data_IF_511692654417
#
_entry.id   IF_511692654417
#
_cell.length_a   1.000
_cell.length_b   1.000
_cell.length_c   1.000
_cell.angle_alpha   90.00
_cell.angle_beta   90.00
_cell.angle_gamma   90.00
#
_symmetry.space_group_name_H-M   'P 1'
#
loop_
_entity.id
_entity.type
_entity.pdbx_description
1 polymer ?
#
# COMPACT_ATOMS: atom_id res chain seq x y z
N UNK A 1 -10.20 1.52 10.54
CA UNK A 1 -10.16 2.11 8.94
C UNK A 1 -8.34 2.03 9.07
N UNK A 2 -8.22 1.47 7.87
CA UNK A 2 -6.95 1.24 7.49
C UNK A 2 -6.97 2.43 6.12
N UNK A 3 -5.63 3.50 6.00
CA UNK A 3 -5.57 4.25 4.89
C UNK A 3 -4.24 4.54 4.23
N UNK A 4 -4.56 4.18 2.53
CA UNK A 4 -3.39 4.32 1.91
C UNK A 4 -3.28 4.89 0.86
N UNK A 5 -2.00 6.23 0.80
CA UNK A 5 -2.25 7.12 -0.06
C UNK A 5 -1.24 6.55 -1.30
N UNK A 6 -1.18 6.74 -2.38
CA UNK A 6 -0.61 6.79 -3.17
C UNK A 6 -0.41 7.51 -4.28
N UNK A 7 0.68 7.61 -4.41
CA UNK A 7 1.28 8.96 -5.72
C UNK A 7 2.39 8.62 -6.88
N UNK A 8 1.87 8.46 -8.18
CA UNK A 8 3.49 8.08 -9.00
C UNK A 8 3.00 9.06 -9.95
N UNK A 9 4.03 9.79 -10.70
CA UNK A 9 3.59 10.79 -11.76
C UNK A 9 2.43 11.16 -11.65
N UNK A 10 1.72 11.00 -12.35
CA UNK A 10 0.11 12.16 -12.31
C UNK A 10 -0.43 10.87 -11.00
N UNK A 11 -0.67 9.87 -11.16
CA UNK A 11 -1.79 9.16 -10.48
C UNK A 11 -1.76 9.20 -9.17
N UNK A 12 -2.77 9.68 -8.82
CA UNK A 12 -2.57 9.97 -7.77
C UNK A 12 -4.04 9.05 -6.65
N UNK A 13 -4.28 8.40 -5.92
CA UNK A 13 -5.65 7.93 -5.00
C UNK A 13 -5.04 7.61 -3.76
N UNK A 14 -6.58 7.60 -2.96
CA UNK A 14 -6.86 7.14 -1.37
C UNK A 14 -7.55 5.58 -1.48
N UNK A 15 -6.80 4.86 -0.73
CA UNK A 15 -7.32 3.91 -0.31
C UNK A 15 -7.81 3.64 0.77
N UNK A 16 -8.74 2.80 1.16
CA UNK A 16 -9.72 3.38 2.51
C UNK A 16 -10.08 1.35 2.45
N UNK A 17 -9.82 1.01 3.77
CA UNK A 17 -9.67 -0.19 3.79
C UNK A 17 -10.80 -0.70 5.40
N UNK A 18 -11.49 -1.57 5.75
CA UNK A 18 -12.07 -1.52 7.15
C UNK A 18 -11.08 -2.51 7.73
N UNK A 19 -10.95 -2.17 8.54
CA UNK A 19 -10.50 -2.83 10.10
C UNK A 19 -10.68 -4.71 9.59
N UNK A 20 -11.73 -4.58 9.98
CA UNK A 20 -12.82 -6.32 9.62
C UNK A 20 -12.35 -7.28 8.36
N UNK A 21 -11.89 -6.34 7.65
CA UNK A 21 -11.27 -7.14 6.18
C UNK A 21 -10.23 -6.78 5.97
N UNK A 22 -9.49 -6.16 6.12
CA UNK A 22 -7.47 -6.13 6.75
C UNK A 22 -7.89 -7.29 7.52
N UNK A 23 -8.12 -7.59 8.71
CA UNK A 23 -7.79 -8.87 9.87
C UNK A 23 -8.42 -9.90 9.10
N UNK A 24 -9.50 -10.08 7.86
CA UNK A 24 -9.48 -10.95 7.13
C UNK A 24 -8.61 -11.54 6.13
N UNK A 25 -8.31 -10.27 5.25
CA UNK A 25 -7.67 -10.53 4.40
C UNK A 25 -6.21 -11.27 4.75
N UNK A 26 -5.38 -10.58 5.84
CA UNK A 26 -4.01 -10.93 6.10
C UNK A 26 -3.89 -12.35 7.12
N UNK A 27 -5.13 -12.54 7.56
CA UNK A 27 -5.39 -14.28 8.04
C UNK A 27 -5.33 -15.25 7.08
N UNK A 28 -6.08 -15.20 6.13
CA UNK A 28 -6.14 -15.84 4.75
C UNK A 28 -4.91 -15.87 4.44
N UNK A 29 -4.28 -15.15 3.52
CA UNK A 29 -3.11 -14.30 3.38
C UNK A 29 -1.78 -15.10 4.02
N UNK A 30 -1.75 -15.28 5.18
CA UNK A 30 -0.68 -15.61 5.99
C UNK A 30 -0.82 -17.20 6.09
N UNK A 31 -2.39 -17.80 6.11
CA UNK A 31 -2.55 -19.25 6.82
C UNK A 31 -1.66 -20.12 5.61
N UNK A 32 -0.97 -19.41 4.12
CA UNK A 32 -0.46 -20.55 3.52
C UNK A 32 1.12 -20.03 3.99
N UNK A 33 1.56 -19.28 4.51
CA UNK A 33 2.57 -19.34 5.08
C UNK A 33 3.61 -18.90 4.04
N UNK A 34 3.52 -17.49 3.02
CA UNK A 34 4.03 -17.25 2.29
C UNK A 34 5.21 -16.47 2.15
N UNK A 35 6.14 -15.91 1.06
CA UNK A 35 7.63 -15.88 1.38
C UNK A 35 6.90 -14.05 1.20
N UNK A 36 7.22 -13.73 2.50
CA UNK A 36 7.18 -12.08 3.04
C UNK A 36 7.94 -11.73 1.91
N UNK A 37 8.97 -11.71 1.80
CA UNK A 37 10.07 -10.46 0.52
C UNK A 37 9.21 -10.71 -0.82
N UNK A 38 8.97 -11.91 -1.06
CA UNK A 38 8.54 -11.69 -2.69
C UNK A 38 6.82 -11.26 -2.47
N UNK A 39 5.93 -11.53 -1.42
CA UNK A 39 4.85 -10.88 -1.32
C UNK A 39 4.98 -9.46 -1.35
N UNK A 40 6.10 -9.03 -0.73
CA UNK A 40 6.36 -6.51 -0.45
C UNK A 40 6.50 -6.80 -1.88
N UNK A 41 7.09 -7.65 -2.21
CA UNK A 41 8.00 -6.92 -4.03
C UNK A 41 6.68 -7.24 -4.61
N UNK A 42 5.94 -8.74 -4.84
CA UNK A 42 4.95 -8.71 -5.26
C UNK A 42 3.58 -7.32 -5.63
N UNK A 43 3.89 -7.02 -4.14
CA UNK A 43 2.49 -6.36 -3.27
C UNK A 43 2.69 -4.77 -4.28
N UNK A 44 4.59 -3.95 -4.09
CA UNK A 44 4.30 -2.85 -5.25
C UNK A 44 4.47 -3.18 -6.25
N UNK A 45 4.62 -4.17 -7.26
CA UNK A 45 4.48 -4.37 -8.56
C UNK A 45 2.78 -4.50 -9.07
N UNK A 46 2.21 -5.18 -8.21
CA UNK A 46 0.77 -4.92 -8.54
C UNK A 46 0.38 -3.36 -8.23
N UNK A 47 0.43 -2.48 -7.02
CA UNK A 47 0.16 -1.41 -6.97
C UNK A 47 0.76 -0.32 -8.31
N UNK A 48 1.82 -0.72 -9.26
CA UNK A 48 2.30 -0.12 -9.98
C UNK A 48 1.30 -0.36 -10.91
N UNK A 49 0.97 -1.46 -11.93
CA UNK A 49 0.59 -1.71 -12.49
C UNK A 49 -1.01 -1.56 -12.36
N UNK A 50 -1.30 -1.39 -11.47
CA UNK A 50 -3.02 -0.35 -10.86
C UNK A 50 -2.52 0.83 -11.17
N UNK A 51 -1.81 1.60 -10.98
CA UNK A 51 -1.50 2.92 -11.28
C UNK A 51 -1.49 3.40 -12.66
N UNK A 52 -1.07 2.19 -13.33
CA UNK A 52 -0.96 3.07 -14.86
C UNK A 52 -1.87 2.30 -15.90
N UNK A 53 -3.13 1.22 -15.08
CA UNK A 53 -4.68 1.22 -15.65
C UNK A 53 -5.54 2.39 -15.25
N UNK A 54 -6.05 2.54 -16.26
CA UNK A 54 -7.43 3.62 -16.54
C UNK A 54 -8.54 2.70 -16.14
N UNK A 55 -9.23 3.80 -14.74
CA UNK A 55 -10.29 2.89 -13.68
C UNK A 55 -11.14 2.34 -14.29
N UNK A 56 -11.58 2.50 -15.68
CA UNK A 56 -12.41 1.98 -16.72
C UNK A 56 -11.88 0.02 -17.07
N UNK A 57 -10.50 0.06 -16.68
CA UNK A 57 -10.43 -1.08 -17.13
C UNK A 57 -9.67 -2.10 -15.87
N UNK A 58 -10.08 -1.46 -14.97
CA UNK A 58 -10.18 -2.38 -13.45
C UNK A 58 -10.92 -3.06 -13.76
N UNK A 59 -10.60 -4.36 -13.43
CA UNK A 59 -11.31 -5.50 -13.13
C UNK A 59 -11.77 -6.04 -12.10
N UNK A 60 -12.69 -7.19 -11.09
CA UNK A 60 -12.59 -7.60 -10.01
C UNK A 60 -11.78 -7.77 -9.78
N UNK A 61 -10.85 -9.06 -10.24
CA UNK A 61 -9.68 -9.82 -10.41
C UNK A 61 -8.42 -8.63 -9.56
N UNK A 62 -8.41 -7.46 -10.98
CA UNK A 62 -7.38 -6.46 -10.60
C UNK A 62 -7.84 -5.72 -8.79
N UNK A 63 -9.21 -5.45 -8.67
CA UNK A 63 -9.08 -4.87 -7.64
C UNK A 63 -9.16 -5.72 -6.42
N UNK A 64 -9.63 -6.77 -6.54
CA UNK A 64 -8.97 -7.75 -5.76
C UNK A 64 -7.34 -7.95 -5.06
N UNK A 65 -6.85 -8.11 -6.04
CA UNK A 65 -5.26 -8.20 -6.08
C UNK A 65 -4.67 -6.95 -5.57
N UNK A 66 -5.33 -5.61 -5.71
CA UNK A 66 -4.96 -4.22 -4.77
C UNK A 66 -4.86 -4.69 -3.57
N UNK A 67 -6.11 -4.82 -3.06
CA UNK A 67 -6.81 -4.77 -1.82
C UNK A 67 -5.72 -5.93 -1.09
N UNK A 68 -5.45 -7.37 -1.88
CA UNK A 68 -4.85 -7.59 -1.29
C UNK A 68 -2.85 -7.17 -0.74
N UNK A 69 -2.56 -6.59 -1.87
CA UNK A 69 -1.31 -5.72 -1.98
C UNK A 69 -1.06 -4.46 -0.36
N UNK A 70 -2.64 -3.75 -0.81
CA UNK A 70 -2.93 -2.78 0.45
C UNK A 70 -2.82 -3.18 1.46
N UNK A 71 -3.46 -3.93 2.03
CA UNK A 71 -3.55 -5.05 3.50
C UNK A 71 -1.85 -5.84 3.47
N UNK A 72 -1.54 -6.16 2.78
CA UNK A 72 0.07 -6.84 3.02
C UNK A 72 1.02 -5.45 3.30
N UNK A 73 1.02 -4.75 2.48
CA UNK A 73 2.13 -3.62 2.87
C UNK A 73 1.80 -3.01 4.01
N UNK A 74 0.50 -2.74 4.53
CA UNK A 74 0.13 -2.25 5.65
C UNK A 74 0.89 -2.79 6.82
N UNK A 75 0.23 -4.43 6.43
CA UNK A 75 0.83 -5.25 7.79
C UNK A 75 2.53 -5.07 7.61
N UNK A 76 3.06 -5.49 6.59
CA UNK A 76 4.26 -5.51 6.56
C UNK A 76 4.84 -4.41 7.36
N UNK A 77 4.57 -3.11 7.23
CA UNK A 77 5.23 -1.75 7.97
C UNK A 77 4.64 -1.50 9.21
N UNK A 78 3.78 -2.12 10.04
CA UNK A 78 3.23 -1.63 10.77
C UNK A 78 2.94 -3.12 12.21
N UNK A 79 3.59 -4.52 11.70
CA UNK A 79 3.41 -5.17 12.43
C UNK A 79 5.23 -5.94 12.34
N UNK A 80 5.81 -6.52 11.01
CA UNK A 80 7.02 -7.26 10.66
C UNK A 80 7.98 -6.64 10.53
N UNK A 81 7.75 -5.06 10.03
CA UNK A 81 9.21 -4.17 10.10
C UNK A 81 9.40 -3.72 11.56
N UNK A 82 11.14 -3.63 11.67
CA UNK A 82 11.50 -3.41 13.12
C UNK A 82 12.37 -1.85 12.91
N UNK A 83 12.23 -1.10 14.00
CA UNK A 83 13.48 -0.01 14.34
C UNK A 83 12.34 1.07 13.92
N UNK A 84 13.62 1.56 12.81
CA UNK A 84 13.19 2.83 11.73
C UNK A 84 12.06 2.59 10.74
N UNK A 85 12.57 1.46 10.41
CA UNK A 85 11.46 1.08 9.25
C UNK A 85 9.95 1.23 9.88
N UNK A 86 9.48 0.68 11.25
CA UNK A 86 8.05 0.25 11.18
C UNK A 86 7.33 1.71 11.56
N UNK A 87 6.19 1.55 10.90
CA UNK A 87 5.41 2.42 10.22
C UNK A 87 4.30 2.22 11.24
N UNK A 88 3.87 3.99 12.13
CA UNK A 88 2.45 3.50 13.51
C UNK A 88 1.56 3.58 12.49
N UNK A 89 0.34 3.39 11.71
CA UNK A 89 -0.90 3.56 11.15
C UNK A 89 -0.88 3.88 9.96
N UNK A 90 -1.23 4.81 9.06
CA UNK A 90 -1.71 5.05 7.70
C UNK A 90 -0.56 5.21 7.29
N UNK A 91 -0.40 4.78 5.81
CA UNK A 91 0.75 4.54 4.60
C UNK A 91 0.32 5.76 3.89
N UNK A 92 2.14 6.07 3.51
CA UNK A 92 1.88 6.85 2.00
C UNK A 92 3.12 6.33 1.28
N UNK A 93 2.40 5.84 0.04
CA UNK A 93 3.35 5.33 -1.29
C UNK A 93 3.98 6.38 -1.83
N UNK A 94 4.85 7.11 -2.57
CA UNK A 94 5.54 7.62 -3.07
C UNK A 94 6.47 7.05 -4.55
N UNK A 95 5.98 6.57 -5.70
CA UNK A 95 7.23 6.05 -6.58
C UNK A 95 7.59 7.48 -7.15
N UNK A 96 9.10 7.04 -7.68
CA UNK A 96 10.11 8.05 -8.16
C UNK A 96 9.39 8.32 -9.68
N UNK A 97 9.52 9.32 -9.70
CA UNK A 97 9.39 10.48 -11.30
C UNK A 97 9.55 9.00 -12.54
N UNK A 98 10.75 8.51 -12.38
CA UNK A 98 11.65 7.50 -13.18
C UNK A 98 11.30 6.18 -13.01
N UNK A 99 10.04 5.61 -12.07
CA UNK A 99 10.15 4.72 -11.55
C UNK A 99 10.96 3.11 -10.78
N UNK A 100 12.25 4.00 -10.31
CA UNK A 100 12.95 3.33 -10.28
C UNK A 100 13.11 2.99 -8.54
N UNK A 101 11.94 3.75 -7.81
CA UNK A 101 12.32 3.11 -6.18
C UNK A 101 10.45 3.63 -6.12
N UNK A 102 9.95 3.04 -4.82
CA UNK A 102 8.65 3.62 -3.92
C UNK A 102 9.08 3.75 -2.80
N UNK A 103 9.09 5.40 -2.13
CA UNK A 103 9.30 5.66 -1.20
C UNK A 103 8.28 5.26 -0.39
N UNK A 104 8.47 4.72 1.26
CA UNK A 104 7.10 4.51 1.98
C UNK A 104 7.17 5.57 3.48
N UNK A 105 6.13 5.98 3.68
CA UNK A 105 6.09 7.07 4.88
C UNK A 105 4.89 7.08 5.68
N UNK A 106 5.10 7.65 7.34
CA UNK A 106 3.62 7.55 7.56
C UNK A 106 2.57 8.85 7.30
N UNK A 107 1.61 8.54 7.31
CA UNK A 107 0.61 9.61 6.46
C UNK A 107 0.45 11.03 7.71
N UNK A 108 1.11 10.19 9.17
CA UNK A 108 0.74 11.71 9.56
C UNK A 108 2.53 12.60 9.48
N UNK A 109 3.40 12.38 8.55
CA UNK A 109 4.32 13.31 8.03
C UNK A 109 3.96 13.74 7.19
N UNK A 110 2.48 13.47 6.57
CA UNK A 110 1.95 14.82 5.13
C UNK A 110 1.03 15.87 6.02
N UNK A 111 0.37 15.55 7.41
CA UNK A 111 -0.29 16.57 8.08
C UNK A 111 0.64 17.47 8.41
N UNK A 112 2.30 17.55 8.12
CA UNK A 112 2.97 18.49 8.52
C UNK A 112 3.53 19.52 7.19
N UNK A 113 2.91 19.00 5.66
CA UNK A 113 3.45 19.54 4.68
C UNK A 113 1.94 20.81 4.13
N UNK A 114 1.01 20.76 4.76
CA UNK A 114 -0.05 21.48 4.65
C UNK A 114 -0.10 22.43 4.82
N UNK A 115 1.07 23.16 5.99
CA UNK A 115 0.82 24.23 6.63
C UNK A 115 2.05 25.29 5.91
N UNK A 116 2.15 24.87 4.66
CA UNK A 116 3.29 26.11 4.41
C UNK A 116 2.15 26.89 2.57
N UNK A 117 1.46 27.34 3.20
CA UNK A 117 0.55 28.19 2.19
C UNK A 117 0.44 29.65 3.11
#
# INVERSE_FOLDING_TARGET
>A
MITVYYKSGAAQWKYELEQSEYDYIIKNVLDDKPDLQEMFDDSLEILRDVSAMDEDEMDEDDQIDQTIAIAYLWYYFNVIAEGDDRIEGDLVLLEDEDGTGVTILPAAALDGLDDEE
#
